data_IF_985026215233
#
_entry.id   IF_985026215233
#
_cell.length_a   1.000
_cell.length_b   1.000
_cell.length_c   1.000
_cell.angle_alpha   90.00
_cell.angle_beta   90.00
_cell.angle_gamma   90.00
#
_symmetry.space_group_name_H-M   'P 1'
#
loop_
_entity.id
_entity.type
_entity.pdbx_description
1 polymer ?
#
# COMPACT_ATOMS: atom_id res chain seq x y z
N UNK A 1 -9.23 21.75 31.82
CA UNK A 1 -10.15 20.71 32.50
C UNK A 1 -10.14 19.07 32.19
N UNK A 2 -9.31 17.92 32.87
CA UNK A 2 -9.76 17.40 33.55
C UNK A 2 -8.28 17.01 34.37
N UNK A 3 -7.71 17.25 35.73
CA UNK A 3 -6.64 16.55 35.95
C UNK A 3 -7.44 15.07 36.36
N UNK A 4 -7.31 14.43 36.09
CA UNK A 4 -7.97 13.02 36.39
C UNK A 4 -6.25 12.24 36.43
N UNK A 5 -5.99 12.44 38.09
CA UNK A 5 -5.15 11.36 38.34
C UNK A 5 -5.27 10.11 38.23
N UNK A 6 -4.89 9.36 36.61
CA UNK A 6 -5.46 7.51 36.53
C UNK A 6 -4.17 6.75 37.61
N UNK A 7 -3.87 7.32 38.37
CA UNK A 7 -2.89 6.47 38.89
C UNK A 7 -3.42 5.52 40.08
N UNK A 8 -3.32 3.97 39.20
CA UNK A 8 -3.56 2.67 39.90
C UNK A 8 -2.74 2.63 41.07
N UNK A 9 -3.16 2.32 41.95
CA UNK A 9 -2.81 2.01 43.20
C UNK A 9 -1.10 1.35 43.55
N UNK A 10 0.03 1.47 44.23
CA UNK A 10 1.42 1.23 43.78
C UNK A 10 1.52 0.00 43.88
N UNK A 11 2.39 -0.71 43.37
CA UNK A 11 2.58 -2.10 44.01
C UNK A 11 2.69 -2.12 45.07
N UNK A 12 2.30 -3.02 46.24
CA UNK A 12 1.96 -4.49 45.62
C UNK A 12 0.56 -4.41 45.10
N UNK A 13 -0.23 -3.28 45.35
CA UNK A 13 -2.08 -3.33 45.36
C UNK A 13 -2.24 -3.34 43.54
N UNK A 14 -1.45 -2.62 43.17
CA UNK A 14 -1.53 -3.19 41.40
C UNK A 14 -0.30 -3.57 40.80
N UNK A 15 -0.51 -4.69 40.19
CA UNK A 15 0.29 -5.85 39.52
C UNK A 15 -0.27 -6.59 38.60
N UNK A 16 0.30 -5.86 37.08
CA UNK A 16 0.26 -6.09 35.60
C UNK A 16 -0.05 -7.72 35.08
N UNK A 17 1.21 -8.16 36.05
CA UNK A 17 1.04 -9.54 35.50
C UNK A 17 -0.35 -10.57 35.85
N UNK A 18 -1.10 -10.01 36.81
CA UNK A 18 -2.50 -10.50 37.34
C UNK A 18 -3.33 -10.71 35.32
N UNK A 19 -3.82 -9.64 35.12
CA UNK A 19 -4.22 -9.83 33.88
C UNK A 19 -3.42 -10.75 32.58
N UNK A 20 -1.98 -10.59 32.63
CA UNK A 20 -1.07 -11.51 31.89
C UNK A 20 -1.00 -12.83 32.47
N UNK A 21 -1.40 -13.09 32.75
CA UNK A 21 -1.55 -14.84 33.96
C UNK A 21 -1.87 -15.96 32.86
N UNK A 22 -3.37 -16.03 33.09
CA UNK A 22 -3.78 -16.24 31.97
C UNK A 22 -4.46 -16.45 30.69
N UNK A 23 -4.76 -17.75 29.58
CA UNK A 23 -4.93 -16.94 28.14
C UNK A 23 -6.95 -16.14 28.30
N UNK A 24 -7.57 -16.37 28.92
CA UNK A 24 -8.71 -15.82 29.06
C UNK A 24 -8.61 -14.79 29.39
N UNK A 25 -7.84 -14.27 31.15
CA UNK A 25 -7.74 -12.96 30.84
C UNK A 25 -7.04 -11.71 30.08
N UNK A 26 -5.91 -12.53 29.41
CA UNK A 26 -5.14 -11.75 28.22
C UNK A 26 -6.30 -11.53 27.14
N UNK A 27 -6.92 -12.58 26.79
CA UNK A 27 -8.13 -12.47 25.74
C UNK A 27 -9.42 -11.33 26.32
N UNK A 28 -9.96 -11.26 27.11
CA UNK A 28 -10.65 -10.52 27.81
C UNK A 28 -9.93 -8.62 27.80
N UNK A 29 -8.78 -8.52 28.00
CA UNK A 29 -8.45 -7.27 27.99
C UNK A 29 -7.69 -6.64 26.86
N UNK A 30 -7.06 -7.66 25.92
CA UNK A 30 -6.95 -7.53 24.55
C UNK A 30 -7.42 -6.08 23.99
N UNK A 31 -6.52 -5.17 23.32
CA UNK A 31 -6.96 -3.66 22.84
C UNK A 31 -7.27 -4.09 21.16
N UNK A 32 -6.72 -4.64 21.01
CA UNK A 32 -6.34 -4.80 19.26
C UNK A 32 -6.15 -6.36 19.14
N UNK A 33 -7.37 -6.49 18.03
CA UNK A 33 -7.22 -7.96 17.00
C UNK A 33 -7.06 -7.48 15.55
N UNK A 34 -6.52 -8.51 15.05
CA UNK A 34 -6.37 -9.07 13.44
C UNK A 34 -7.14 -9.46 12.98
N UNK A 35 -7.75 -9.25 11.72
CA UNK A 35 -8.80 -9.80 11.20
C UNK A 35 -8.52 -10.00 9.69
N UNK A 36 -9.19 -10.79 8.52
CA UNK A 36 -8.94 -10.66 7.33
C UNK A 36 -9.29 -9.33 6.36
N UNK A 37 -10.50 -8.96 7.04
CA UNK A 37 -10.85 -7.49 6.92
C UNK A 37 -9.79 -6.23 6.76
N UNK A 38 -8.50 -6.67 7.29
CA UNK A 38 -7.35 -5.66 7.72
C UNK A 38 -6.64 -5.82 6.75
N UNK A 39 -6.60 -6.49 5.70
CA UNK A 39 -5.52 -7.01 4.55
C UNK A 39 -5.82 -6.41 3.32
N UNK A 40 -4.52 -6.60 2.71
CA UNK A 40 -4.94 -5.98 1.43
C UNK A 40 -3.55 -6.65 0.68
N UNK A 41 -3.88 -7.29 -0.27
CA UNK A 41 -2.88 -8.17 -0.92
C UNK A 41 -2.10 -7.15 -2.49
N UNK A 42 -0.90 -6.89 -2.01
CA UNK A 42 -0.21 -6.32 -3.69
C UNK A 42 -0.38 -7.65 -4.70
N UNK A 43 -0.30 -7.16 -5.74
CA UNK A 43 -0.04 -8.41 -6.71
C UNK A 43 0.74 -7.41 -7.98
N UNK A 44 1.46 -8.29 -8.39
CA UNK A 44 2.70 -7.97 -9.47
C UNK A 44 1.82 -8.82 -11.19
N UNK A 45 1.24 -8.07 -11.79
CA UNK A 45 0.90 -8.55 -12.84
C UNK A 45 1.68 -8.39 -14.39
N UNK A 46 1.56 -9.46 -14.84
CA UNK A 46 2.75 -9.62 -16.35
C UNK A 46 1.77 -9.74 -17.73
N UNK A 47 2.35 -8.93 -18.98
CA UNK A 47 1.84 -9.69 -20.24
C UNK A 47 2.06 -11.30 -20.01
N UNK A 48 1.27 -11.46 -21.18
CA UNK A 48 1.18 -12.70 -21.42
C UNK A 48 0.07 -13.58 -21.14
N UNK A 49 0.01 -14.98 -21.43
CA UNK A 49 -0.90 -16.21 -20.82
C UNK A 49 -0.20 -16.84 -20.28
N UNK A 50 -1.00 -17.84 -19.09
CA UNK A 50 0.15 -19.19 -18.33
C UNK A 50 1.32 -18.41 -17.79
N UNK A 51 1.56 -17.40 -17.61
CA UNK A 51 2.90 -16.93 -17.02
C UNK A 51 2.83 -16.54 -15.66
N UNK A 52 4.28 -17.29 -14.78
CA UNK A 52 4.57 -16.37 -13.58
C UNK A 52 6.12 -16.47 -13.48
N UNK A 53 6.54 -15.86 -12.60
CA UNK A 53 8.15 -15.05 -12.69
C UNK A 53 8.17 -15.00 -11.24
N UNK A 54 8.73 -15.87 -10.50
CA UNK A 54 9.05 -15.85 -8.64
C UNK A 54 10.38 -14.40 -8.60
N UNK A 55 10.19 -13.80 -7.66
CA UNK A 55 10.70 -12.27 -7.11
C UNK A 55 11.91 -13.15 -6.59
N UNK A 56 13.28 -13.06 -6.80
CA UNK A 56 14.61 -13.52 -5.79
C UNK A 56 14.53 -12.36 -4.43
N UNK A 57 14.21 -11.52 -4.43
CA UNK A 57 14.59 -10.57 -3.34
C UNK A 57 13.07 -10.55 -3.01
N UNK A 58 11.79 -11.04 -3.21
CA UNK A 58 10.66 -11.39 -2.35
C UNK A 58 10.37 -12.75 -2.38
N UNK A 59 10.94 -13.85 -1.43
CA UNK A 59 10.92 -15.20 -1.78
C UNK A 59 9.72 -15.60 -1.08
N UNK A 60 9.09 -16.18 -1.71
CA UNK A 60 7.57 -16.92 -2.34
C UNK A 60 6.43 -15.63 -2.88
N UNK A 61 6.49 -14.63 -3.21
CA UNK A 61 6.29 -13.72 -4.35
C UNK A 61 6.96 -13.83 -5.70
N UNK A 62 5.20 -13.87 -6.31
CA UNK A 62 5.24 -14.04 -7.85
C UNK A 62 4.60 -12.58 -8.55
N UNK A 63 5.34 -12.60 -10.14
CA UNK A 63 4.37 -11.64 -10.88
C UNK A 63 3.43 -13.37 -12.06
N UNK A 64 2.79 -12.74 -12.22
CA UNK A 64 1.24 -13.59 -12.77
C UNK A 64 0.70 -12.81 -14.29
N UNK A 65 0.58 -13.39 -14.86
CA UNK A 65 -0.32 -13.05 -16.03
C UNK A 65 -1.60 -12.80 -15.86
N UNK A 66 -2.35 -12.27 -16.33
CA UNK A 66 -4.06 -11.75 -15.88
C UNK A 66 -4.67 -13.16 -15.58
N UNK A 67 -4.41 -13.79 -16.94
CA UNK A 67 -5.15 -15.32 -16.69
C UNK A 67 -5.25 -16.58 -14.87
N UNK A 68 -3.83 -16.17 -14.32
CA UNK A 68 -3.58 -16.51 -13.33
C UNK A 68 -4.00 -15.67 -12.00
N UNK A 69 -3.63 -14.42 -12.28
CA UNK A 69 -4.09 -13.01 -11.20
C UNK A 69 -5.65 -13.19 -10.91
N UNK A 70 -6.56 -13.49 -11.98
CA UNK A 70 -7.93 -14.04 -11.66
C UNK A 70 -8.25 -15.30 -10.82
N UNK A 71 -7.64 -16.62 -11.30
CA UNK A 71 -7.46 -17.85 -10.45
C UNK A 71 -6.67 -17.47 -8.48
N UNK A 72 -5.49 -16.84 -8.92
CA UNK A 72 -5.49 -16.30 -7.50
C UNK A 72 -6.62 -15.20 -6.73
N UNK A 73 -6.75 -13.97 -7.60
CA UNK A 73 -7.79 -13.41 -6.55
C UNK A 73 -8.98 -14.24 -6.15
N UNK A 74 -9.89 -15.28 -6.67
CA UNK A 74 -10.66 -16.36 -6.53
C UNK A 74 -9.99 -17.19 -5.14
N UNK A 75 -8.55 -16.96 -4.52
CA UNK A 75 -8.65 -17.58 -3.49
C UNK A 75 -8.37 -16.68 -2.17
N UNK A 76 -8.21 -15.62 -3.03
CA UNK A 76 -7.86 -14.24 -2.03
C UNK A 76 -8.96 -13.83 -1.51
N UNK A 77 -10.37 -14.10 -2.09
CA UNK A 77 -11.56 -13.24 -2.01
C UNK A 77 -11.88 -14.69 -0.87
N UNK A 78 -12.17 -16.05 -0.88
CA UNK A 78 -12.69 -16.66 -0.42
C UNK A 78 -11.80 -17.17 0.86
N UNK A 79 -10.57 -16.77 1.29
CA UNK A 79 -9.84 -16.50 2.31
C UNK A 79 -10.57 -15.24 2.96
N UNK A 80 -11.46 -14.50 2.73
CA UNK A 80 -12.23 -12.94 3.57
C UNK A 80 -11.08 -12.04 3.25
N UNK A 81 -9.83 -11.78 2.44
CA UNK A 81 -9.30 -10.96 2.20
C UNK A 81 -10.32 -9.74 0.92
N UNK A 82 -10.44 -8.50 1.35
CA UNK A 82 -11.41 -7.54 0.84
C UNK A 82 -10.65 -7.10 -0.64
N UNK A 83 -9.34 -6.66 -0.61
CA UNK A 83 -9.24 -5.77 -1.74
C UNK A 83 -7.72 -6.40 -2.27
N UNK A 84 -7.68 -6.35 -3.71
CA UNK A 84 -5.81 -6.28 -4.10
C UNK A 84 -5.31 -4.99 -4.80
N UNK A 85 -4.26 -4.83 -4.52
CA UNK A 85 -3.48 -3.97 -4.83
C UNK A 85 -2.42 -3.86 -6.51
N UNK A 86 -2.75 -3.37 -7.27
CA UNK A 86 -2.51 -3.91 -8.72
C UNK A 86 -1.04 -3.33 -9.12
N UNK A 87 -0.01 -4.09 -9.34
CA UNK A 87 1.23 -3.06 -9.84
C UNK A 87 1.68 -3.90 -11.33
N UNK A 88 1.26 -3.25 -12.52
CA UNK A 88 1.69 -3.72 -13.63
C UNK A 88 3.25 -4.10 -13.85
N UNK A 89 4.03 -4.34 -14.21
CA UNK A 89 5.34 -4.74 -14.62
C UNK A 89 5.07 -4.51 -15.98
N UNK A 90 5.26 -3.16 -16.42
CA UNK A 90 5.33 -2.87 -17.83
C UNK A 90 6.53 -3.24 -18.66
N UNK A 91 6.25 -3.83 -19.89
CA UNK A 91 7.34 -4.16 -20.66
C UNK A 91 8.18 -3.09 -20.75
N UNK A 92 9.75 -3.28 -20.89
CA UNK A 92 10.39 -2.01 -21.41
C UNK A 92 10.04 -1.29 -22.95
N UNK A 93 9.79 -1.86 -23.82
CA UNK A 93 9.28 -1.06 -25.57
C UNK A 93 8.15 -0.36 -24.89
N UNK A 94 7.32 -0.72 -23.70
CA UNK A 94 6.12 0.07 -23.79
C UNK A 94 6.58 1.23 -22.61
N UNK A 95 7.82 1.66 -22.23
CA UNK A 95 8.46 2.47 -21.28
C UNK A 95 8.77 3.72 -22.38
N UNK A 96 8.13 5.24 -21.88
CA UNK A 96 8.49 6.52 -22.68
C UNK A 96 8.69 7.43 -22.33
N UNK A 97 9.09 8.77 -21.99
CA UNK A 97 9.02 10.28 -21.28
C UNK A 97 8.11 10.31 -20.77
N UNK A 98 7.00 10.16 -21.30
CA UNK A 98 5.38 11.02 -21.57
C UNK A 98 4.57 10.16 -20.76
N UNK A 99 5.44 9.39 -19.99
CA UNK A 99 4.42 7.69 -19.84
C UNK A 99 2.99 7.49 -20.28
N UNK A 100 3.39 7.37 -21.24
CA UNK A 100 1.51 7.28 -22.28
C UNK A 100 0.74 5.67 -22.22
N UNK A 101 1.95 4.86 -21.86
CA UNK A 101 1.02 3.88 -21.48
C UNK A 101 0.64 3.41 -20.03
N UNK A 102 0.36 4.40 -19.34
CA UNK A 102 -0.11 4.69 -17.72
C UNK A 102 -1.40 5.31 -18.18
N UNK A 103 -2.17 5.35 -19.48
CA UNK A 103 -3.24 5.97 -19.36
C UNK A 103 -3.96 5.23 -20.65
N UNK A 104 -3.12 4.46 -21.01
CA UNK A 104 -3.31 3.46 -22.30
C UNK A 104 -4.75 2.73 -21.87
N UNK A 105 -5.88 2.44 -22.50
CA UNK A 105 -7.23 2.17 -21.96
C UNK A 105 -7.21 0.45 -22.26
N UNK A 106 -5.82 0.00 -23.27
CA UNK A 106 -5.63 -1.39 -23.34
C UNK A 106 -4.31 -1.82 -22.69
N UNK A 107 -3.91 -0.69 -22.13
CA UNK A 107 -2.69 -1.34 -20.67
C UNK A 107 -2.89 -2.30 -19.87
N UNK A 108 -1.97 -3.18 -19.25
CA UNK A 108 -2.05 -4.10 -18.90
C UNK A 108 -2.78 -3.40 -17.01
N UNK A 109 -2.84 -2.86 -16.66
CA UNK A 109 -3.54 -1.99 -15.14
C UNK A 109 -4.81 -2.44 -15.59
N UNK A 110 -5.31 -1.38 -16.51
CA UNK A 110 -6.93 -1.51 -16.92
C UNK A 110 -7.40 -2.84 -17.40
N UNK A 111 -6.57 -3.78 -18.63
CA UNK A 111 -7.12 -4.89 -18.84
C UNK A 111 -7.36 -5.83 -17.27
N UNK A 112 -6.19 -5.93 -16.70
CA UNK A 112 -6.49 -6.49 -15.30
C UNK A 112 -7.37 -5.84 -14.51
N UNK A 113 -7.75 -4.44 -14.19
CA UNK A 113 -9.07 -4.39 -13.79
C UNK A 113 -9.84 -5.62 -14.22
N UNK A 114 -10.30 -4.58 -15.28
CA UNK A 114 -11.14 -5.72 -16.06
C UNK A 114 -11.83 -6.93 -16.17
N UNK A 115 -10.53 -7.54 -16.28
CA UNK A 115 -10.72 -9.13 -15.69
C UNK A 115 -11.00 -9.65 -14.27
N UNK A 116 -10.20 -8.76 -13.67
CA UNK A 116 -10.52 -8.98 -12.10
C UNK A 116 -11.97 -8.66 -11.97
N UNK A 117 -12.70 -7.68 -11.89
CA UNK A 117 -14.17 -7.29 -12.04
C UNK A 117 -14.86 -8.08 -12.15
N UNK A 118 -14.75 -8.45 -13.82
CA UNK A 118 -15.36 -9.52 -14.06
C UNK A 118 -15.57 -10.78 -13.40
N UNK A 119 -14.26 -11.67 -13.20
CA UNK A 119 -14.57 -12.81 -12.37
C UNK A 119 -14.86 -12.75 -10.65
N UNK A 120 -14.16 -11.91 -10.45
CA UNK A 120 -14.66 -11.59 -8.83
C UNK A 120 -15.19 -10.40 -8.02
N UNK A 121 -16.42 -9.82 -9.04
CA UNK A 121 -16.98 -8.79 -8.53
C UNK A 121 -16.90 -7.83 -7.19
N UNK A 122 -16.77 -8.69 -6.03
CA UNK A 122 -16.96 -8.16 -4.72
C UNK A 122 -15.95 -7.72 -4.16
N UNK A 123 -14.42 -8.02 -5.06
CA UNK A 123 -13.06 -8.40 -4.64
C UNK A 123 -12.95 -6.68 -5.10
N UNK A 124 -12.87 -5.71 -4.09
CA UNK A 124 -11.69 -4.20 -4.43
C UNK A 124 -10.60 -4.81 -4.94
N UNK A 125 -10.90 -3.80 -6.08
CA UNK A 125 -9.30 -3.41 -7.06
C UNK A 125 -8.77 -2.44 -7.02
N UNK A 126 -7.70 -1.86 -6.12
CA UNK A 126 -6.89 -0.78 -6.07
C UNK A 126 -5.97 -0.68 -7.17
N UNK A 127 -6.05 0.28 -7.63
CA UNK A 127 -4.70 0.54 -8.52
C UNK A 127 -4.05 1.83 -8.34
N UNK A 128 -2.54 1.77 -8.54
CA UNK A 128 -1.70 2.91 -8.32
C UNK A 128 -1.80 3.58 -9.37
N UNK A 129 -1.79 4.85 -9.43
CA UNK A 129 -1.93 6.33 -9.78
C UNK A 129 -0.29 6.58 -9.58
N UNK A 130 0.70 6.46 -10.42
CA UNK A 130 1.93 6.66 -10.68
C UNK A 130 2.92 6.52 -11.99
N UNK A 131 3.87 7.20 -12.40
CA UNK A 131 4.39 7.01 -13.54
C UNK A 131 5.77 6.29 -13.79
N UNK A 132 6.66 6.00 -12.31
CA UNK A 132 7.37 5.25 -12.23
C UNK A 132 7.07 3.90 -12.78
N UNK A 133 6.77 2.95 -13.57
CA UNK A 133 6.47 1.67 -13.64
C UNK A 133 6.42 1.80 -15.90
N UNK A 134 6.49 3.22 -16.08
CA UNK A 134 5.72 3.52 -17.26
C UNK A 134 6.93 4.50 -18.08
N UNK A 135 7.91 5.02 -17.03
CA UNK A 135 8.93 6.01 -17.66
C UNK A 135 10.20 5.27 -17.54
N UNK A 136 10.93 6.06 -18.84
CA UNK A 136 12.15 5.40 -19.54
C UNK A 136 13.24 5.59 -17.92
N UNK A 137 13.15 6.64 -17.31
CA UNK A 137 14.17 6.49 -16.04
C UNK A 137 13.58 6.13 -14.87
N UNK A 138 12.38 5.78 -14.77
CA UNK A 138 11.56 5.05 -13.28
C UNK A 138 11.80 6.45 -12.17
N UNK A 139 11.35 7.23 -12.65
CA UNK A 139 10.79 8.60 -11.40
C UNK A 139 9.02 8.33 -11.48
N UNK A 140 8.71 8.81 -10.89
CA UNK A 140 7.25 8.97 -10.35
C UNK A 140 6.60 9.67 -11.04
N UNK A 141 7.41 10.86 -12.03
CA UNK A 141 6.48 12.43 -12.72
C UNK A 141 7.61 12.22 -13.88
N UNK A 142 7.09 13.53 -14.81
CA UNK A 142 8.04 13.93 -15.54
C UNK A 142 8.93 14.42 -15.37
N UNK A 143 10.53 14.54 -16.32
CA UNK A 143 11.43 15.08 -15.86
C UNK A 143 11.98 16.36 -16.73
N UNK A 144 12.44 17.33 -16.63
CA UNK A 144 12.62 18.45 -17.11
C UNK A 144 14.24 18.33 -17.41
N UNK A 145 14.81 19.28 -18.35
CA UNK A 145 16.14 19.24 -18.54
C UNK A 145 17.43 19.04 -17.83
N UNK A 146 16.66 19.33 -16.66
CA UNK A 146 17.70 19.23 -15.91
C UNK A 146 17.58 17.71 -14.28
N UNK A 147 16.76 16.94 -14.97
CA UNK A 147 16.57 16.01 -14.80
C UNK A 147 15.64 16.15 -12.89
N UNK A 148 15.08 17.35 -12.94
CA UNK A 148 13.62 17.39 -12.06
C UNK A 148 12.54 17.10 -12.54
N UNK A 149 11.75 16.33 -11.29
CA UNK A 149 10.25 16.29 -11.24
C UNK A 149 9.40 17.02 -11.47
N UNK A 150 8.79 17.79 -12.94
CA UNK A 150 7.93 18.54 -13.07
C UNK A 150 6.42 18.41 -12.21
N UNK A 151 6.07 19.17 -11.42
CA UNK A 151 4.73 18.77 -10.25
C UNK A 151 3.50 18.87 -11.49
N UNK A 152 2.96 19.96 -11.76
CA UNK A 152 1.92 20.00 -12.40
C UNK A 152 2.28 19.01 -14.05
N UNK A 153 3.04 19.36 -14.85
CA UNK A 153 2.72 18.22 -16.07
C UNK A 153 2.52 16.79 -15.78
N UNK A 154 3.35 16.42 -14.63
CA UNK A 154 3.22 15.41 -14.13
C UNK A 154 1.53 14.99 -13.39
N UNK A 155 0.90 15.92 -12.65
CA UNK A 155 -0.63 15.93 -12.15
C UNK A 155 -1.38 16.20 -13.40
N UNK A 156 -1.45 16.42 -15.08
CA UNK A 156 -1.78 16.32 -15.57
C UNK A 156 -2.22 14.81 -16.61
N UNK A 157 -1.05 14.35 -16.11
CA UNK A 157 -0.67 13.01 -16.52
C UNK A 157 -1.44 11.87 -15.79
N UNK A 158 -0.94 11.55 -14.45
CA UNK A 158 -1.90 11.26 -13.30
C UNK A 158 -3.24 11.37 -13.32
N UNK A 159 -3.97 12.22 -13.78
CA UNK A 159 -5.60 12.45 -14.06
C UNK A 159 -5.77 11.42 -14.91
N UNK A 160 -5.04 11.55 -16.21
CA UNK A 160 -5.53 10.79 -17.11
C UNK A 160 -5.44 9.09 -16.56
N UNK A 161 -3.99 8.94 -16.08
CA UNK A 161 -3.94 7.96 -15.54
C UNK A 161 -5.61 7.26 -14.59
N UNK A 162 -5.63 7.66 -13.89
CA UNK A 162 -6.79 8.01 -12.84
C UNK A 162 -8.33 7.41 -13.64
N UNK A 163 -8.62 8.14 -14.54
CA UNK A 163 -9.61 8.24 -15.01
C UNK A 163 -9.64 7.00 -15.82
N UNK A 164 -8.75 6.67 -16.47
CA UNK A 164 -8.60 5.12 -17.19
C UNK A 164 -8.73 3.80 -16.42
N UNK A 165 -8.29 4.51 -15.00
CA UNK A 165 -8.23 3.17 -14.06
C UNK A 165 -10.00 3.20 -13.87
N UNK A 166 -10.90 4.34 -13.68
CA UNK A 166 -12.20 4.62 -13.19
C UNK A 166 -12.67 4.22 -14.15
N UNK A 167 -12.67 4.28 -15.39
CA UNK A 167 -13.35 3.73 -16.49
C UNK A 167 -13.31 2.15 -16.62
N UNK A 168 -12.35 1.96 -16.57
CA UNK A 168 -11.73 0.33 -16.58
C UNK A 168 -12.42 -0.55 -15.26
N UNK A 169 -12.67 0.49 -14.42
CA UNK A 169 -14.00 -0.37 -13.33
C UNK A 169 -13.07 -0.53 -12.09
N UNK A 170 -11.76 -0.22 -11.92
CA UNK A 170 -11.44 -0.08 -10.40
C UNK A 170 -12.04 0.48 -9.57
N UNK A 171 -12.46 0.60 -7.90
CA UNK A 171 -13.30 0.80 -7.16
C UNK A 171 -12.32 1.89 -6.48
N UNK A 172 -10.77 1.60 -6.36
CA UNK A 172 -10.01 2.57 -5.42
C UNK A 172 -8.59 2.96 -6.62
N UNK A 173 -8.83 4.15 -6.88
CA UNK A 173 -7.38 4.35 -7.28
C UNK A 173 -6.30 5.21 -6.29
N UNK A 174 -5.18 4.94 -6.19
CA UNK A 174 -4.26 5.24 -4.93
C UNK A 174 -3.05 5.63 -5.82
N UNK A 175 -2.94 7.56 -5.86
CA UNK A 175 -2.04 8.17 -5.99
C UNK A 175 -0.79 7.79 -5.47
N UNK A 176 0.28 7.45 -5.83
CA UNK A 176 1.56 7.41 -4.88
C UNK A 176 2.59 8.27 -5.52
N UNK A 177 2.87 9.16 -6.10
CA UNK A 177 3.41 9.88 -7.16
C UNK A 177 4.49 10.83 -6.21
N UNK A 178 3.42 11.29 -4.78
CA UNK A 178 3.79 12.11 -3.99
C UNK A 178 3.96 13.71 -4.90
N UNK A 179 2.95 13.92 -5.61
CA UNK A 179 3.22 15.24 -6.55
C UNK A 179 2.14 16.06 -5.13
N UNK A 180 2.59 17.89 -5.41
CA UNK A 180 1.51 18.36 -4.55
C UNK A 180 0.27 18.45 -5.28
N UNK A 181 -0.71 19.16 -4.69
CA UNK A 181 -2.42 18.82 -5.23
C UNK A 181 -2.98 17.67 -6.35
N UNK A 182 -2.26 17.10 -6.24
CA UNK A 182 -2.56 15.90 -7.26
C UNK A 182 -4.09 15.00 -6.46
N UNK A 183 -3.90 15.25 -5.54
CA UNK A 183 -5.79 14.48 -5.23
C UNK A 183 -6.38 15.70 -5.46
N UNK A 184 -6.81 16.71 -4.86
CA UNK A 184 -7.60 17.64 -5.82
C UNK A 184 -7.93 17.53 -7.09
N UNK A 185 -6.75 17.53 -8.12
CA UNK A 185 -6.75 17.35 -9.11
C UNK A 185 -7.53 16.39 -9.73
N UNK A 186 -7.30 14.66 -9.15
CA UNK A 186 -7.70 13.37 -9.58
C UNK A 186 -9.19 13.49 -9.14
N UNK A 187 -9.37 13.87 -7.92
CA UNK A 187 -11.01 14.09 -7.28
C UNK A 187 -12.07 14.82 -8.47
N UNK A 188 -11.30 16.10 -8.83
CA UNK A 188 -11.97 16.93 -9.54
C UNK A 188 -12.50 16.39 -11.28
N UNK A 189 -11.25 15.89 -11.54
CA UNK A 189 -11.55 15.05 -12.71
C UNK A 189 -12.59 13.96 -12.61
N UNK A 190 -12.59 13.07 -11.72
CA UNK A 190 -13.19 11.86 -11.46
C UNK A 190 -14.97 12.49 -10.93
N UNK A 191 -15.13 13.05 -10.14
CA UNK A 191 -16.20 13.84 -10.23
C UNK A 191 -17.08 14.46 -11.26
N UNK A 192 -16.07 15.22 -12.63
CA UNK A 192 -16.24 15.63 -13.51
C UNK A 192 -16.81 14.33 -14.73
N UNK A 193 -16.39 13.36 -15.01
CA UNK A 193 -16.67 12.44 -15.29
C UNK A 193 -17.26 11.37 -15.03
N UNK A 194 -18.27 11.78 -14.00
CA UNK A 194 -19.17 10.82 -13.06
C UNK A 194 -18.86 9.72 -12.54
N UNK A 195 -17.39 9.67 -12.44
CA UNK A 195 -17.04 8.59 -11.30
C UNK A 195 -17.49 8.75 -9.85
N UNK A 196 -18.20 9.14 -9.69
CA UNK A 196 -18.51 10.13 -7.87
C UNK A 196 -18.05 8.93 -7.13
N UNK A 197 -18.09 7.46 -7.00
CA UNK A 197 -17.96 6.45 -6.42
C UNK A 197 -16.64 6.24 -6.58
N UNK A 198 -15.86 6.22 -7.26
CA UNK A 198 -14.29 5.66 -7.73
C UNK A 198 -13.48 6.72 -6.40
N UNK A 199 -13.37 5.69 -4.95
CA UNK A 199 -12.63 6.09 -3.93
C UNK A 199 -10.88 6.57 -4.42
N UNK A 200 -10.36 7.69 -3.69
CA UNK A 200 -9.53 8.06 -3.42
C UNK A 200 -8.33 7.05 -2.35
N UNK A 201 -6.96 6.62 -2.01
CA UNK A 201 -6.62 6.45 -1.34
C UNK A 201 -4.98 6.69 -1.72
N UNK A 202 -5.20 8.22 -0.85
CA UNK A 202 -3.36 8.64 -0.95
C UNK A 202 -2.34 8.62 -0.38
N UNK A 203 -1.16 8.19 -0.93
CA UNK A 203 -0.36 7.92 -0.22
C UNK A 203 0.46 9.44 0.06
N UNK A 204 -0.47 9.89 1.05
CA UNK A 204 0.34 11.02 2.09
C UNK A 204 0.98 11.04 2.25
N UNK A 205 1.63 10.00 3.15
CA UNK A 205 3.20 10.11 4.28
C UNK A 205 3.85 8.90 3.17
N UNK A 206 4.00 9.40 2.23
CA UNK A 206 5.07 8.65 1.39
C UNK A 206 6.46 8.87 1.29
N UNK A 207 7.39 8.40 2.40
CA UNK A 207 8.77 8.75 2.38
C UNK A 207 9.92 8.24 1.71
N UNK A 208 10.72 8.72 1.39
CA UNK A 208 12.11 8.74 0.34
C UNK A 208 12.91 7.67 0.89
N UNK A 209 12.72 6.28 1.14
CA UNK A 209 12.93 5.19 2.17
C UNK A 209 13.78 3.90 1.01
N UNK A 210 14.78 3.70 1.92
CA UNK A 210 15.61 2.29 1.28
C UNK A 210 14.79 0.95 1.47
N UNK A 211 13.78 0.88 1.75
CA UNK A 211 13.11 -0.78 2.51
C UNK A 211 12.31 -0.96 0.82
N UNK A 212 12.46 0.02 -0.24
CA UNK A 212 11.85 0.13 -1.79
C UNK A 212 12.96 -0.80 -2.44
N UNK A 213 13.97 -1.67 -2.50
CA UNK A 213 14.90 -2.39 -3.02
C UNK A 213 14.15 -3.23 -3.90
N UNK A 214 13.56 -4.48 -3.28
CA UNK A 214 12.86 -5.39 -3.20
C UNK A 214 11.24 -4.92 -4.35
N UNK A 215 10.90 -4.18 -4.13
CA UNK A 215 9.69 -3.75 -5.37
C UNK A 215 10.23 -3.40 -6.42
N UNK A 216 11.04 -2.30 -6.81
CA UNK A 216 11.74 -1.85 -7.99
C UNK A 216 12.43 -2.77 -8.42
N UNK A 217 12.94 -4.33 -7.94
CA UNK A 217 13.39 -5.37 -8.94
C UNK A 217 11.97 -6.31 -9.40
N UNK A 218 10.89 -5.99 -8.48
CA UNK A 218 9.48 -6.91 -8.70
C UNK A 218 8.94 -5.88 -9.95
N UNK A 219 8.83 -4.90 -9.84
CA UNK A 219 8.30 -3.95 -10.97
C UNK A 219 8.98 -3.46 -12.25
N UNK A 220 10.27 -4.43 -12.03
CA UNK A 220 11.62 -3.72 -12.95
C UNK A 220 11.50 -2.41 -13.13
N UNK A 221 11.55 -1.61 -12.01
CA UNK A 221 12.28 0.09 -12.22
C UNK A 221 13.72 0.09 -11.92
N UNK A 222 14.05 -0.75 -11.24
CA UNK A 222 15.29 -0.49 -10.05
C UNK A 222 16.63 -0.40 -11.41
N UNK A 223 16.52 -0.76 -12.57
CA UNK A 223 17.37 -0.26 -13.78
C UNK A 223 17.54 0.95 -14.32
N UNK A 224 15.79 1.64 -14.50
CA UNK A 224 15.15 2.59 -15.22
C UNK A 224 15.77 3.53 -14.17
N UNK A 225 16.26 3.59 -12.85
CA UNK A 225 16.55 4.69 -11.78
C UNK A 225 18.04 4.82 -11.20
N UNK A 226 18.64 3.90 -12.12
CA UNK A 226 20.05 4.28 -12.25
C UNK A 226 20.83 5.01 -11.01
N UNK A 227 20.40 4.70 -10.14
CA UNK A 227 21.37 5.18 -8.81
C UNK A 227 20.68 6.41 -8.05
N UNK A 228 19.72 6.99 -9.32
CA UNK A 228 18.99 8.25 -9.20
C UNK A 228 18.09 8.37 -7.30
N UNK A 229 17.54 9.33 -6.90
CA UNK A 229 17.02 9.24 -5.53
C UNK A 229 15.51 10.28 -6.06
N UNK A 230 14.64 9.67 -4.83
CA UNK A 230 13.23 10.16 -4.96
C UNK A 230 12.90 11.27 -4.28
N UNK A 231 14.16 11.77 -3.67
CA UNK A 231 14.24 13.14 -2.47
C UNK A 231 13.62 14.33 -2.52
N UNK A 232 13.11 15.10 -3.82
CA UNK A 232 12.60 15.60 -4.31
C UNK A 232 11.42 16.30 -4.10
N UNK A 233 10.64 14.86 -3.80
CA UNK A 233 9.55 14.82 -3.77
C UNK A 233 8.67 13.40 -2.50
N UNK A 234 9.17 12.57 -2.20
CA UNK A 234 9.19 11.92 -1.69
C UNK A 234 9.83 12.04 -0.14
N UNK A 235 8.81 12.10 1.17
CA UNK A 235 9.24 12.93 2.29
C UNK A 235 11.13 12.78 2.81
N UNK A 236 11.52 13.64 3.64
CA UNK A 236 12.75 12.89 4.29
C UNK A 236 11.93 12.02 5.67
N UNK A 237 12.71 10.79 5.68
CA UNK A 237 12.33 9.46 7.20
C UNK A 237 12.44 9.97 8.27
N UNK A 238 13.17 11.79 8.82
CA UNK A 238 13.34 12.41 9.72
C UNK A 238 12.70 13.10 10.18
N UNK A 239 11.10 13.47 9.27
CA UNK A 239 10.05 14.52 9.59
C UNK A 239 9.46 13.91 9.78
N UNK A 240 8.29 14.35 11.12
CA UNK A 240 6.72 13.67 11.54
C UNK A 240 6.06 14.84 11.18
N UNK A 241 6.23 16.30 12.00
CA UNK A 241 5.52 17.08 11.35
C UNK A 241 4.89 16.89 10.42
N UNK A 242 5.85 17.49 9.34
CA UNK A 242 5.35 17.16 8.00
C UNK A 242 4.54 16.31 7.20
N UNK A 243 4.44 15.02 7.95
CA UNK A 243 3.21 14.24 7.80
C UNK A 243 2.26 14.30 7.60
N UNK A 244 1.71 15.35 8.66
CA UNK A 244 0.26 15.94 9.37
C UNK A 244 0.11 17.15 8.14
N UNK A 245 0.74 17.52 7.89
CA UNK A 245 0.82 18.44 7.37
C UNK A 245 0.24 17.93 5.45
N UNK A 246 0.70 16.64 5.31
CA UNK A 246 0.61 16.38 3.85
C UNK A 246 -1.00 15.26 4.03
N UNK A 247 -0.81 14.85 5.07
CA UNK A 247 -2.68 13.91 5.73
C UNK A 247 -3.54 15.44 5.36
N UNK A 248 -2.85 16.30 6.11
CA UNK A 248 -4.41 17.64 6.26
C UNK A 248 -4.49 18.09 4.77
N UNK A 249 -3.41 17.97 4.18
CA UNK A 249 -3.66 18.64 2.46
C UNK A 249 -4.76 17.83 2.17
N UNK A 250 -4.01 16.47 1.70
CA UNK A 250 -4.83 15.58 1.01
C UNK A 250 -6.50 15.27 1.55
N UNK A 251 -6.58 15.28 2.63
CA UNK A 251 -7.80 15.35 3.12
C UNK A 251 -8.52 16.26 2.99
N UNK A 252 -8.09 17.41 2.82
CA UNK A 252 -8.78 19.11 2.29
C UNK A 252 -9.45 18.56 0.95
N UNK A 253 -8.34 18.26 0.15
CA UNK A 253 -8.35 17.78 -1.39
C UNK A 253 -9.49 16.75 -1.67
N UNK A 254 -9.77 16.08 -1.10
CA UNK A 254 -11.38 15.00 -1.20
C UNK A 254 -10.58 13.87 -1.51
N UNK A 255 -9.05 13.18 -0.38
CA UNK A 255 -9.07 11.75 -0.22
C UNK A 255 -9.93 11.20 0.58
N UNK A 256 -10.61 9.84 0.39
CA UNK A 256 -11.26 9.26 1.24
C UNK A 256 -10.51 8.42 2.62
N UNK A 257 -9.31 7.69 1.71
CA UNK A 257 -8.24 7.37 2.60
C UNK A 257 -6.84 7.73 2.85
N UNK A 258 -6.50 8.05 3.64
CA UNK A 258 -4.62 8.45 3.54
C UNK A 258 -3.84 7.11 3.91
N UNK A 259 -3.18 7.05 3.39
CA UNK A 259 -1.91 6.33 4.21
C UNK A 259 -0.38 6.73 4.30
N UNK A 260 0.32 5.77 5.20
CA UNK A 260 1.67 5.69 5.67
C UNK A 260 2.34 4.67 4.79
N UNK A 261 4.20 5.07 4.66
CA UNK A 261 4.74 4.33 3.72
C UNK A 261 5.73 5.07 3.71
N UNK A 262 6.34 3.75 4.41
CA UNK A 262 6.96 2.29 4.66
C UNK A 262 5.87 2.25 5.93
N UNK A 263 5.78 0.99 6.39
CA UNK A 263 4.91 0.49 7.73
C UNK A 263 5.77 0.96 9.14
N UNK A 264 6.01 -0.52 9.13
CA UNK A 264 6.70 -0.70 10.26
C UNK A 264 7.64 0.10 10.98
N UNK A 265 8.42 0.96 10.31
CA UNK A 265 9.62 2.03 10.82
C UNK A 265 8.75 3.46 10.86
N UNK A 266 7.48 3.75 10.69
CA UNK A 266 6.89 4.29 10.95
C UNK A 266 5.73 4.74 11.62
N UNK A 267 5.39 3.39 12.38
CA UNK A 267 4.46 2.98 13.45
C UNK A 267 4.32 4.50 14.31
N UNK A 268 4.85 5.08 14.32
CA UNK A 268 4.96 6.52 15.11
C UNK A 268 3.91 7.33 14.45
N UNK A 269 4.26 7.63 13.32
CA UNK A 269 3.56 8.55 11.93
C UNK A 269 2.32 8.01 12.28
N UNK A 270 1.96 6.89 11.77
CA UNK A 270 1.01 5.90 12.06
C UNK A 270 0.17 6.59 13.12
N UNK A 271 0.21 6.50 14.10
CA UNK A 271 -0.36 6.69 15.71
C UNK A 271 -0.67 8.04 15.47
N UNK A 272 0.44 8.63 14.88
CA UNK A 272 -0.11 10.60 15.29
C UNK A 272 -1.03 11.13 13.71
N UNK A 273 -0.73 10.10 13.00
CA UNK A 273 -2.19 10.70 11.98
C UNK A 273 -3.32 9.86 12.14
N UNK A 274 -3.52 8.73 12.76
CA UNK A 274 -5.04 8.43 13.51
C UNK A 274 -4.87 9.16 14.71
N UNK A 275 -4.42 9.53 15.68
CA UNK A 275 -5.06 10.28 17.18
C UNK A 275 -4.98 12.00 16.00
N UNK A 276 -4.27 12.63 15.58
CA UNK A 276 -4.69 14.09 14.86
C UNK A 276 -6.03 14.18 13.73
N UNK A 277 -6.72 13.48 12.91
CA UNK A 277 -7.16 13.32 11.58
C UNK A 277 -8.62 12.50 11.74
N UNK A 278 -8.57 11.09 12.88
CA UNK A 278 -9.58 10.28 13.11
C UNK A 278 -10.09 9.91 11.44
N UNK A 279 -9.61 9.67 10.54
CA UNK A 279 -9.86 9.37 9.03
C UNK A 279 -9.82 8.05 8.72
N UNK A 280 -9.97 7.38 7.59
CA UNK A 280 -9.44 6.29 7.40
C UNK A 280 -8.05 5.77 7.24
N UNK A 281 -7.05 5.43 7.92
CA UNK A 281 -5.90 5.27 7.82
C UNK A 281 -5.16 3.89 7.29
N UNK A 282 -4.46 3.81 6.04
CA UNK A 282 -4.18 2.62 5.67
C UNK A 282 -2.31 2.57 6.15
N UNK A 283 -2.03 1.61 5.86
CA UNK A 283 -0.42 1.31 6.03
C UNK A 283 0.05 0.31 4.96
N UNK A 284 1.56 0.76 4.20
CA UNK A 284 2.14 -0.70 3.56
C UNK A 284 3.36 -1.07 4.18
N UNK A 285 2.96 -2.09 4.35
CA UNK A 285 3.79 -3.29 5.01
C UNK A 285 4.85 -3.63 3.84
N UNK A 286 5.88 -2.62 3.23
CA UNK A 286 6.67 -2.80 2.15
C UNK A 286 7.41 -4.01 1.68
N UNK A 287 7.84 -4.33 0.70
CA UNK A 287 8.82 -5.43 -0.20
C UNK A 287 9.89 -5.11 0.37
N UNK A 288 10.40 -4.55 1.23
CA UNK A 288 11.93 -4.51 1.86
C UNK A 288 11.41 -4.89 3.38
N UNK A 289 10.54 -4.45 4.22
CA UNK A 289 10.01 -5.37 5.34
C UNK A 289 9.68 -6.65 5.39
N UNK A 290 9.10 -6.71 4.33
CA UNK A 290 8.50 -8.46 3.33
C UNK A 290 10.09 -9.67 3.85
N UNK A 291 10.46 -8.80 2.62
CA UNK A 291 12.25 -9.42 2.91
C UNK A 291 12.98 -9.61 3.73
N UNK A 292 13.12 -8.41 4.59
CA UNK A 292 13.76 -8.55 6.13
C UNK A 292 13.69 -9.96 7.02
N UNK A 293 11.42 -9.87 6.92
CA UNK A 293 11.12 -10.76 7.83
C UNK A 293 11.13 -12.42 7.40
N UNK A 294 11.02 -12.69 5.85
CA UNK A 294 11.13 -13.99 4.93
C UNK A 294 12.73 -14.32 5.08
N UNK A 295 14.01 -13.54 4.93
CA UNK A 295 15.25 -13.80 5.18
C UNK A 295 14.85 -14.49 6.51
N UNK A 296 14.99 -13.96 8.31
CA UNK A 296 15.18 -14.36 9.29
C UNK A 296 14.30 -15.38 9.41
N UNK A 297 13.42 -15.79 8.74
CA UNK A 297 12.34 -16.84 8.75
C UNK A 297 13.42 -17.93 7.87
N UNK A 298 13.71 -17.97 6.67
CA UNK A 298 13.85 -19.06 6.44
C UNK A 298 15.91 -19.50 6.97
N UNK A 299 16.54 -18.59 7.60
CA UNK A 299 17.51 -18.46 8.33
C UNK A 299 17.19 -19.41 9.93
N UNK A 300 15.68 -19.50 9.62
CA UNK A 300 15.37 -19.94 11.44
C UNK A 300 16.08 -19.07 12.66
N UNK A 301 16.23 -17.76 12.22
CA UNK A 301 16.19 -16.66 13.50
C UNK A 301 15.00 -16.16 14.20
N UNK A 302 13.90 -16.46 13.64
CA UNK A 302 12.54 -16.03 13.67
C UNK A 302 11.58 -17.25 13.43
N UNK A 303 10.76 -17.22 14.21
CA UNK A 303 8.92 -18.47 14.09
C UNK A 303 8.81 -17.52 12.89
N UNK A 304 8.25 -18.49 11.72
CA UNK A 304 7.29 -17.87 10.76
C UNK A 304 6.28 -17.11 11.46
N UNK A 305 5.01 -17.95 11.93
CA UNK A 305 3.73 -17.40 11.84
C UNK A 305 3.38 -16.47 12.79
N UNK A 306 4.15 -16.69 14.23
CA UNK A 306 4.23 -16.07 15.57
C UNK A 306 4.87 -14.33 14.60
N UNK A 307 5.84 -14.13 14.01
CA UNK A 307 6.31 -12.98 13.66
C UNK A 307 5.62 -12.33 12.33
N UNK A 308 5.09 -13.14 11.50
CA UNK A 308 4.10 -12.79 11.00
C UNK A 308 3.23 -11.93 11.24
N UNK A 309 2.23 -12.62 12.19
CA UNK A 309 1.08 -11.97 12.83
C UNK A 309 1.68 -10.97 13.53
N UNK A 310 2.45 -10.88 14.49
CA UNK A 310 2.97 -9.93 15.50
C UNK A 310 3.42 -8.68 14.79
N UNK A 311 4.06 -8.99 13.38
CA UNK A 311 3.81 -7.42 12.77
C UNK A 311 2.64 -6.78 12.21
N UNK A 312 1.99 -7.39 12.10
CA UNK A 312 0.26 -7.15 11.06
C UNK A 312 -0.42 -6.27 12.58
N UNK A 313 -0.42 -7.04 13.49
CA UNK A 313 -1.05 -6.81 15.04
C UNK A 313 -0.08 -5.28 15.28
N UNK A 314 0.92 -5.03 15.18
CA UNK A 314 1.70 -3.93 15.68
C UNK A 314 0.54 -2.31 14.87
N UNK A 315 0.92 -3.15 13.02
CA UNK A 315 0.54 -2.19 12.42
C UNK A 315 -1.15 -1.85 12.77
N UNK A 316 -1.74 -2.61 13.01
CA UNK A 316 -3.14 -2.73 13.85
C UNK A 316 -2.75 -1.56 14.92
N UNK A 317 -2.46 -1.76 16.07
CA UNK A 317 -2.16 -1.43 17.49
C UNK A 317 -1.75 0.10 16.89
N UNK A 318 -1.22 0.54 16.10
CA UNK A 318 -0.39 1.67 15.66
C UNK A 318 -1.73 2.83 15.43
N UNK A 319 -2.74 2.07 14.87
CA UNK A 319 -3.83 2.72 13.98
C UNK A 319 -4.37 2.51 12.87
N UNK A 320 -3.89 1.91 12.00
CA UNK A 320 -4.02 1.38 11.34
C UNK A 320 -5.31 0.88 10.59
N UNK A 321 -6.34 1.00 10.27
CA UNK A 321 -7.67 0.38 9.36
C UNK A 321 -7.36 -0.92 8.38
N UNK A 322 -6.55 -0.43 7.52
CA UNK A 322 -6.27 -1.90 6.53
C UNK A 322 -4.52 -1.34 5.97
N UNK A 323 -3.99 -2.57 6.01
CA UNK A 323 -2.41 -2.99 5.45
C UNK A 323 -2.40 -3.73 4.59
N UNK A 324 -1.62 -2.92 3.37
CA UNK A 324 -1.17 -3.53 2.59
C UNK A 324 0.11 -4.73 2.78
N UNK A 325 -0.18 -5.95 2.22
CA UNK A 325 1.11 -6.51 3.05
C UNK A 325 0.97 -7.76 2.20
N UNK A 326 2.51 -8.44 1.64
CA UNK A 326 2.71 -9.35 1.57
C UNK A 326 2.61 -10.94 1.85
N UNK A 327 2.37 -10.57 2.95
CA UNK A 327 1.61 -11.26 4.16
C UNK A 327 0.59 -11.75 3.66
N UNK A 328 -0.26 -11.29 3.48
CA UNK A 328 -2.02 -10.64 3.34
C UNK A 328 -2.28 -12.54 3.22
N UNK A 329 -2.64 -13.67 2.40
CA UNK A 329 -2.48 -14.32 2.03
C UNK A 329 -2.22 -15.81 2.98
N UNK A 330 -1.19 -15.56 3.64
CA UNK A 330 -0.78 -16.14 4.75
C UNK A 330 -1.57 -15.99 5.51
N UNK A 331 -1.49 -14.57 6.20
CA UNK A 331 -1.72 -14.24 7.98
C UNK A 331 -3.48 -14.68 7.37
N UNK A 332 -4.36 -14.34 6.65
CA UNK A 332 -5.64 -14.53 6.32
C UNK A 332 -6.01 -16.84 6.52
N UNK A 333 -4.66 -17.29 6.13
CA UNK A 333 -4.73 -18.75 6.30
C UNK A 333 -4.63 -18.89 7.56
N UNK A 334 -3.83 -18.57 8.67
CA UNK A 334 -3.73 -18.61 10.07
C UNK A 334 -4.67 -18.11 10.67
N UNK A 335 -5.33 -17.33 10.34
CA UNK A 335 -6.50 -16.44 11.19
C UNK A 335 -7.42 -17.48 11.41
N UNK A 336 -8.05 -17.84 9.81
CA UNK A 336 -8.76 -19.12 9.73
C UNK A 336 -8.55 -19.99 10.12
N UNK A 337 -7.24 -20.68 10.42
CA UNK A 337 -6.93 -21.86 10.77
C UNK A 337 -7.16 -22.02 12.52
N UNK A 338 -6.57 -20.44 12.96
CA UNK A 338 -6.97 -20.57 14.85
C UNK A 338 -8.04 -19.36 15.58
N UNK A 339 -8.58 -19.69 14.43
CA UNK A 339 -10.04 -18.69 14.93
C UNK A 339 -11.03 -19.88 15.16
#
# INVERSE_FOLDING_TARGET
>A
MSDFSFSRAAFPATRLRRLRKNDFSRRLVRENALTANDLIYPVFVLEGENRREPIISMPGIERLSIDLLVKEAAVLAALGIPAVALFPVTPPEAKSLMAEEAFNPDGLAQRAVRALKAAVPELGVITDVALDPFTTHGQDGIIDADGYVLNDLTTEILVKQALSHAEAGADIVAPSDMMDGRISAIRMALEHDGHINTSILAYSAKYASSYYGPFRDAVGSAGNLKGGNKNSYQMDPANLDEALHEVGLDLAEGADMVMVKPGMPYLDVVRAVKDTFRAPTFVYQVSGEYAMHMAAIQNGWLKREPVILESLLCIKRAGADAILTYFAKEAAQLLKAGG
#
